data_IF_520866668741
#
_entry.id   IF_520866668741
#
_cell.length_a   1.000
_cell.length_b   1.000
_cell.length_c   1.000
_cell.angle_alpha   90.00
_cell.angle_beta   90.00
_cell.angle_gamma   90.00
#
_symmetry.space_group_name_H-M   'P 1'
#
loop_
_entity.id
_entity.type
_entity.pdbx_description
1 polymer ?
#
# COMPACT_ATOMS: atom_id res chain seq x y z
N UNK A 1 -9.59 16.78 -24.40
CA UNK A 1 -8.23 16.47 -24.54
C UNK A 1 -6.96 16.79 -23.59
N UNK A 2 -6.58 16.61 -22.38
CA UNK A 2 -5.77 16.84 -21.33
C UNK A 2 -4.55 16.31 -21.83
N UNK A 3 -3.48 16.12 -22.33
CA UNK A 3 -2.31 15.22 -22.03
C UNK A 3 -1.52 15.70 -21.26
N UNK A 4 -1.46 15.11 -20.17
CA UNK A 4 -1.26 14.91 -19.23
C UNK A 4 0.35 14.09 -19.12
N UNK A 5 1.32 14.41 -19.38
CA UNK A 5 2.87 13.59 -19.13
C UNK A 5 3.04 13.32 -17.92
N UNK A 6 2.60 12.15 -17.27
CA UNK A 6 2.74 11.63 -16.44
C UNK A 6 3.65 10.23 -16.14
N UNK A 7 4.30 10.23 -15.76
CA UNK A 7 5.12 9.33 -15.36
C UNK A 7 5.32 8.79 -13.93
N UNK A 8 5.05 7.33 -13.46
CA UNK A 8 4.78 6.78 -12.44
C UNK A 8 5.91 5.54 -11.91
N UNK A 9 6.88 5.82 -11.06
CA UNK A 9 7.53 4.92 -10.82
C UNK A 9 7.56 3.87 -9.43
N UNK A 10 7.57 2.41 -9.51
CA UNK A 10 7.43 1.62 -8.41
C UNK A 10 8.94 1.12 -8.16
N UNK A 11 9.09 1.10 -6.58
CA UNK A 11 10.13 1.15 -6.09
C UNK A 11 9.84 -0.07 -5.07
N UNK A 12 10.02 -1.38 -4.58
CA UNK A 12 9.93 -2.16 -4.03
C UNK A 12 11.39 -2.80 -3.51
N UNK A 13 11.21 -3.44 -1.74
CA UNK A 13 11.90 -3.83 -0.96
C UNK A 13 13.03 -2.98 -0.62
N UNK A 14 13.91 -3.26 -0.50
CA UNK A 14 15.24 -2.41 -0.15
C UNK A 14 14.96 -1.08 -0.22
N UNK A 15 14.87 -0.95 -1.72
CA UNK A 15 15.41 0.34 -2.56
C UNK A 15 13.88 1.27 -2.12
N UNK A 16 12.49 0.86 -2.10
CA UNK A 16 11.83 1.27 -0.95
C UNK A 16 12.25 2.17 0.16
N UNK A 17 12.70 1.33 1.05
CA UNK A 17 13.24 1.51 2.43
C UNK A 17 14.39 3.10 2.42
N UNK A 18 15.54 2.64 1.12
CA UNK A 18 16.11 3.58 0.71
C UNK A 18 15.53 5.26 0.47
N UNK A 19 14.75 5.23 -0.69
CA UNK A 19 14.16 6.34 -1.19
C UNK A 19 13.28 7.09 0.32
N UNK A 20 12.69 6.45 0.78
CA UNK A 20 11.69 7.26 2.00
C UNK A 20 12.80 8.06 2.67
N UNK A 21 14.34 7.71 3.15
CA UNK A 21 15.03 8.03 3.87
C UNK A 21 15.39 9.72 3.34
N UNK A 22 15.32 9.62 2.35
CA UNK A 22 16.15 10.76 1.21
C UNK A 22 14.72 12.19 1.16
N UNK A 23 15.26 13.17 0.91
CA UNK A 23 14.33 14.32 1.06
C UNK A 23 13.91 14.03 -0.20
N UNK A 24 12.33 15.20 -0.56
CA UNK A 24 11.41 14.55 -1.89
C UNK A 24 12.47 15.20 -3.46
N UNK A 25 13.26 16.24 -2.99
CA UNK A 25 14.37 16.60 -4.38
C UNK A 25 15.73 15.18 -4.56
N UNK A 26 15.97 14.63 -3.99
CA UNK A 26 16.78 14.10 -3.46
C UNK A 26 15.95 12.56 -4.17
N UNK A 27 15.31 12.21 -3.87
CA UNK A 27 14.91 10.96 -4.32
C UNK A 27 14.09 11.40 -5.79
N UNK A 28 13.66 12.50 -6.19
CA UNK A 28 13.10 12.45 -7.56
C UNK A 28 14.59 12.56 -8.30
N UNK A 29 15.67 13.08 -8.04
CA UNK A 29 16.86 13.20 -8.65
C UNK A 29 17.24 11.52 -8.48
N UNK A 30 17.48 10.96 -7.99
CA UNK A 30 17.64 9.32 -7.86
C UNK A 30 17.20 8.58 -9.26
N UNK A 31 15.71 9.03 -8.85
CA UNK A 31 14.68 8.69 -9.73
C UNK A 31 15.26 8.98 -11.43
N UNK A 32 15.38 10.17 -11.24
CA UNK A 32 15.55 10.73 -13.04
C UNK A 32 16.88 10.52 -13.49
N UNK A 33 17.70 9.99 -12.29
CA UNK A 33 19.28 9.85 -12.79
C UNK A 33 19.15 8.16 -13.08
N UNK A 34 18.58 7.28 -12.61
CA UNK A 34 18.04 5.74 -12.82
C UNK A 34 17.41 5.67 -13.92
N UNK A 35 16.38 6.44 -14.52
CA UNK A 35 15.76 6.24 -15.67
C UNK A 35 16.52 7.11 -16.93
N UNK A 36 17.37 7.77 -17.12
CA UNK A 36 17.57 8.07 -17.75
C UNK A 36 18.63 7.20 -19.19
N UNK A 37 19.04 6.09 -18.72
CA UNK A 37 19.65 5.33 -20.05
C UNK A 37 18.54 4.70 -20.42
N UNK A 38 17.23 4.50 -20.01
CA UNK A 38 16.04 4.03 -20.37
C UNK A 38 15.21 4.88 -21.28
N UNK A 39 15.22 5.76 -21.37
CA UNK A 39 14.95 7.19 -22.01
C UNK A 39 15.28 7.33 -23.52
N UNK A 40 16.76 7.66 -23.25
CA UNK A 40 18.22 7.62 -24.00
C UNK A 40 17.65 8.95 -24.39
N UNK A 41 17.60 10.04 -23.41
CA UNK A 41 17.44 11.36 -23.33
C UNK A 41 17.63 11.80 -21.53
N UNK A 42 17.64 13.19 -21.49
CA UNK A 42 17.24 14.40 -20.24
C UNK A 42 15.93 14.62 -20.40
N UNK A 43 15.04 13.77 -19.45
CA UNK A 43 13.78 14.61 -19.60
C UNK A 43 14.01 15.49 -19.15
N UNK A 44 12.64 16.09 -19.70
CA UNK A 44 12.34 17.83 -19.66
C UNK A 44 12.34 18.11 -17.97
N UNK A 45 12.48 19.62 -17.92
CA UNK A 45 12.32 19.87 -16.44
C UNK A 45 11.15 19.77 -15.98
N UNK A 46 10.63 19.18 -14.65
CA UNK A 46 9.08 18.25 -14.26
C UNK A 46 8.45 19.43 -13.87
N UNK A 47 7.39 19.64 -14.23
CA UNK A 47 6.53 20.47 -13.69
C UNK A 47 5.94 20.40 -12.32
N UNK A 48 5.92 19.37 -11.18
CA UNK A 48 5.79 18.70 -10.53
C UNK A 48 6.26 17.23 -10.00
N UNK A 49 7.02 17.04 -9.20
CA UNK A 49 6.89 15.38 -8.61
C UNK A 49 6.38 15.31 -6.62
N UNK A 50 6.12 14.04 -6.82
CA UNK A 50 5.41 13.50 -5.58
C UNK A 50 5.97 12.39 -5.52
N UNK A 51 6.31 12.39 -4.19
CA UNK A 51 6.97 10.69 -3.09
C UNK A 51 6.60 10.40 -2.57
N UNK A 52 5.48 9.14 -2.25
CA UNK A 52 5.40 8.73 -1.31
C UNK A 52 6.21 8.12 -0.28
N UNK A 53 5.76 8.30 1.53
CA UNK A 53 6.91 7.47 1.99
C UNK A 53 5.63 6.51 2.86
N UNK A 54 5.30 5.71 2.63
CA UNK A 54 3.73 4.89 3.52
C UNK A 54 4.28 4.22 4.59
N UNK A 55 5.76 3.59 4.84
CA UNK A 55 6.28 2.99 6.02
C UNK A 55 6.50 3.91 7.19
N UNK A 56 6.99 4.85 6.63
CA UNK A 56 7.16 6.24 7.54
C UNK A 56 5.91 7.10 7.60
N UNK A 57 4.84 7.06 7.28
CA UNK A 57 3.38 7.66 7.52
C UNK A 57 2.73 7.49 8.44
N UNK A 58 2.31 8.21 9.47
CA UNK A 58 1.84 7.57 11.27
C UNK A 58 0.62 6.51 10.48
N UNK A 59 -0.13 6.92 9.77
CA UNK A 59 -1.64 6.02 9.60
C UNK A 59 -1.53 4.97 8.76
N UNK A 60 -1.04 4.50 7.97
CA UNK A 60 -0.70 3.17 7.31
C UNK A 60 0.93 2.60 7.62
N UNK A 61 2.18 2.77 7.93
CA UNK A 61 2.92 2.81 8.55
C UNK A 61 3.47 1.15 7.73
N UNK A 62 3.27 1.41 6.43
CA UNK A 62 4.09 0.41 5.40
C UNK A 62 2.37 0.50 4.02
N UNK A 63 2.68 -0.42 3.26
CA UNK A 63 1.89 -0.05 1.90
C UNK A 63 0.54 -1.05 1.55
N UNK A 64 0.57 -2.11 2.73
CA UNK A 64 -0.36 -3.48 2.76
C UNK A 64 0.41 -4.79 3.16
N UNK A 65 -0.48 -5.70 3.52
CA UNK A 65 0.03 -6.42 4.17
C UNK A 65 0.32 -7.73 2.96
N UNK A 66 1.20 -8.60 3.47
CA UNK A 66 1.66 -9.76 2.66
C UNK A 66 1.70 -11.21 3.78
N UNK A 67 1.71 -12.12 3.26
CA UNK A 67 2.37 -13.27 3.72
C UNK A 67 3.88 -13.97 3.54
N UNK A 68 4.27 -13.30 4.94
CA UNK A 68 5.57 -13.37 5.26
C UNK A 68 5.45 -15.24 5.29
N UNK A 69 6.86 -15.68 5.49
CA UNK A 69 7.25 -17.15 5.56
C UNK A 69 7.07 -17.51 7.14
N UNK A 70 6.17 -18.63 6.76
CA UNK A 70 5.49 -18.87 8.19
C UNK A 70 4.36 -18.46 8.26
N UNK A 71 3.44 -17.84 7.95
CA UNK A 71 2.19 -17.15 7.91
C UNK A 71 1.56 -18.25 7.33
N UNK A 72 -0.16 -18.65 8.26
CA UNK A 72 -0.73 -19.30 7.63
C UNK A 72 -2.05 -18.91 7.37
N UNK A 73 -2.85 -19.88 6.78
CA UNK A 73 -4.03 -19.56 6.14
C UNK A 73 -5.16 -18.68 7.52
N UNK A 74 -5.13 -19.52 8.41
CA UNK A 74 -5.68 -19.13 10.00
C UNK A 74 -5.30 -17.98 9.96
N UNK A 75 -3.67 -17.64 10.29
CA UNK A 75 -3.83 -16.25 10.74
C UNK A 75 -4.74 -15.17 10.04
N UNK A 76 -4.88 -15.10 9.19
CA UNK A 76 -5.73 -14.24 8.70
C UNK A 76 -7.39 -14.10 9.07
N UNK A 77 -7.38 -15.74 9.36
CA UNK A 77 -9.18 -15.78 10.04
C UNK A 77 -8.46 -15.63 11.78
N UNK A 78 -7.59 -15.66 12.38
CA UNK A 78 -7.84 -15.29 13.68
C UNK A 78 -7.60 -13.56 13.99
N UNK A 79 -6.51 -13.19 12.85
CA UNK A 79 -6.98 -11.21 12.72
C UNK A 79 -8.29 -10.85 12.21
N UNK A 80 -9.09 -11.45 11.51
CA UNK A 80 -10.97 -11.23 11.35
C UNK A 80 -11.61 -11.60 12.68
N UNK A 81 -11.29 -12.29 13.70
CA UNK A 81 -11.97 -12.85 14.52
C UNK A 81 -12.45 -11.72 15.27
N UNK A 82 -14.02 -11.35 15.95
CA UNK A 82 -14.23 -10.28 16.72
C UNK A 82 -14.03 -10.68 18.01
N UNK A 83 -14.15 -9.64 18.84
CA UNK A 83 -13.62 -10.02 20.49
C UNK A 83 -14.58 -9.58 21.42
N UNK A 84 -15.56 -10.03 21.13
CA UNK A 84 -16.81 -9.08 22.28
C UNK A 84 -17.29 -8.23 21.52
N UNK A 85 -17.71 -6.75 21.92
CA UNK A 85 -18.01 -5.86 21.34
C UNK A 85 -17.43 -5.24 19.86
N UNK A 86 -15.81 -5.57 19.62
CA UNK A 86 -15.05 -5.69 18.71
C UNK A 86 -14.79 -6.20 17.47
N UNK A 87 -14.73 -5.41 16.84
CA UNK A 87 -14.92 -6.19 15.30
C UNK A 87 -13.91 -5.88 14.17
N UNK A 88 -13.43 -6.47 13.48
CA UNK A 88 -12.31 -6.03 12.90
C UNK A 88 -12.60 -6.29 11.71
N UNK A 89 -12.46 -5.31 10.35
CA UNK A 89 -12.06 -4.90 9.11
C UNK A 89 -10.88 -4.33 8.39
N UNK A 90 -10.92 -4.33 7.11
CA UNK A 90 -9.87 -4.24 6.69
C UNK A 90 -9.15 -5.07 5.79
N UNK A 91 -8.24 -5.06 4.86
CA UNK A 91 -7.65 -5.85 3.67
C UNK A 91 -6.43 -6.60 4.45
N UNK A 92 -6.04 -6.60 5.40
CA UNK A 92 -5.30 -7.37 6.12
C UNK A 92 -6.64 -8.23 7.13
N UNK A 93 -7.58 -8.21 6.88
CA UNK A 93 -8.79 -9.28 7.69
C UNK A 93 -9.40 -9.94 6.48
N UNK A 94 -8.84 -10.19 5.48
CA UNK A 94 -9.49 -11.26 3.97
C UNK A 94 -8.15 -12.21 3.61
N UNK A 95 -8.57 -13.49 3.88
CA UNK A 95 -7.22 -13.73 3.42
C UNK A 95 -6.80 -14.66 2.12
N UNK A 96 -8.62 -14.01 1.14
CA UNK A 96 -8.44 -14.65 -0.16
C UNK A 96 -8.11 -13.69 -0.93
N UNK A 97 -8.27 -12.26 -0.47
CA UNK A 97 -8.31 -11.30 -1.26
C UNK A 97 -7.49 -9.79 -0.65
N UNK A 98 -5.97 -10.38 0.51
CA UNK A 98 -5.57 -9.45 0.77
C UNK A 98 -4.91 -8.12 0.49
N UNK A 99 -4.46 -7.36 0.29
CA UNK A 99 -3.41 -6.47 -0.26
C UNK A 99 -4.67 -5.79 -0.81
N UNK A 100 -5.54 -6.05 -1.44
CA UNK A 100 -6.59 -5.16 -2.65
C UNK A 100 -7.53 -4.26 -1.63
N UNK A 101 -8.14 -3.47 -2.40
CA UNK A 101 -9.11 -2.97 -2.32
C UNK A 101 -10.75 -3.27 -1.98
N UNK A 102 -11.10 -4.00 -2.72
CA UNK A 102 -12.00 -5.12 -2.78
C UNK A 102 -11.82 -5.83 -1.70
N UNK A 103 -11.09 -6.66 -1.57
CA UNK A 103 -10.89 -7.65 -0.07
C UNK A 103 -11.39 -6.43 0.68
N UNK A 104 -10.67 -5.18 1.43
CA UNK A 104 -10.93 -4.31 2.43
C UNK A 104 -12.87 -3.77 2.32
N UNK A 105 -13.32 -3.76 1.09
CA UNK A 105 -14.25 -3.79 1.05
C UNK A 105 -15.19 -4.91 1.32
N UNK A 106 -15.23 -5.92 1.08
CA UNK A 106 -15.59 -6.95 1.28
C UNK A 106 -15.49 -7.96 2.84
N UNK A 107 -14.24 -7.53 3.53
CA UNK A 107 -14.03 -6.88 4.73
C UNK A 107 -15.08 -6.61 5.92
N UNK A 108 -15.22 -5.01 5.20
CA UNK A 108 -16.14 -4.50 6.13
C UNK A 108 -17.44 -5.08 5.92
N UNK A 109 -18.19 -6.04 4.78
CA UNK A 109 -19.55 -6.35 5.05
C UNK A 109 -19.51 -7.03 5.54
N UNK A 110 -18.64 -8.16 6.14
CA UNK A 110 -18.33 -9.34 6.86
C UNK A 110 -18.10 -8.91 8.30
N UNK A 111 -18.03 -8.11 8.29
CA UNK A 111 -17.41 -7.35 9.93
C UNK A 111 -19.09 -6.50 10.48
N UNK A 112 -19.80 -6.05 9.44
CA UNK A 112 -21.19 -5.44 9.41
C UNK A 112 -22.35 -6.46 9.48
N UNK A 113 -21.91 -7.61 9.11
CA UNK A 113 -23.36 -8.67 9.21
C UNK A 113 -23.13 -9.26 10.40
N UNK A 114 -21.47 -9.99 10.62
CA UNK A 114 -21.51 -10.44 12.05
C UNK A 114 -21.80 -9.20 13.06
N UNK A 115 -21.83 -8.16 13.32
CA UNK A 115 -21.95 -7.24 14.04
C UNK A 115 -23.76 -6.83 14.05
N UNK A 116 -24.30 -7.05 13.33
CA UNK A 116 -25.64 -6.81 13.10
C UNK A 116 -26.30 -8.64 13.79
N UNK A 117 -25.79 -9.43 13.29
CA UNK A 117 -26.12 -11.00 13.75
C UNK A 117 -25.85 -11.13 15.12
N UNK A 118 -24.58 -10.60 15.95
CA UNK A 118 -24.67 -10.51 17.56
C UNK A 118 -25.80 -9.64 17.93
N UNK A 119 -26.40 -8.55 17.13
CA UNK A 119 -27.12 -7.77 17.80
C UNK A 119 -28.86 -8.17 17.68
N UNK A 120 -28.53 -9.43 17.42
CA UNK A 120 -29.91 -10.58 16.57
C UNK A 120 -30.22 -11.32 18.02
#
# INVERSE_FOLDING_TARGET
NSQANILVVIYTGSEALRLESLSDSQATQDVLTSIRPILGATPPALKSSRVTRWKSEPYTKGSYSFASVGTKASDFDTIARPQGRLYFAGEHTNGTYRGTVHGAYLSGRRAADELVLALT
#
